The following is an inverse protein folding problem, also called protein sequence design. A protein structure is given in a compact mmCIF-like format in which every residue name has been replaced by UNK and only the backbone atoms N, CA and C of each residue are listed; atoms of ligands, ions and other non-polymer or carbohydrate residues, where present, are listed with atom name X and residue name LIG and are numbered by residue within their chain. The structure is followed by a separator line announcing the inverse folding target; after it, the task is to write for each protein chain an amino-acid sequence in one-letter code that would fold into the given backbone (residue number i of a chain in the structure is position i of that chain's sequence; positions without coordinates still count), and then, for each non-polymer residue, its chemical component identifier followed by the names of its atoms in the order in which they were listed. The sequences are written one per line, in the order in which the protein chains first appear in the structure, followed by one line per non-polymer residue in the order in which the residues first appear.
data_IF_269230405662
#
_entry.id   IF_269230405662
#
_cell.length_a   1.000
_cell.length_b   1.000
_cell.length_c   1.000
_cell.angle_alpha   90.00
_cell.angle_beta   90.00
_cell.angle_gamma   90.00
#
_symmetry.space_group_name_H-M   'P 1'
#
loop_
_entity.id
_entity.type
_entity.pdbx_description
1 polymer ?
#
# COMPACT_ATOMS: atom_id res chain seq x y z
N UNK A 1 -8.17 -2.06 29.68
CA UNK A 1 -8.01 -0.84 30.01
C UNK A 1 -6.94 -0.94 29.74
N UNK A 2 -5.57 -0.56 28.87
CA UNK A 2 -4.06 -0.28 29.55
C UNK A 2 -4.08 1.06 29.34
N UNK A 3 -3.56 1.26 31.06
CA UNK A 3 -3.35 2.11 31.82
C UNK A 3 -2.09 3.44 31.65
N UNK A 4 -2.60 4.64 31.34
CA UNK A 4 -1.25 5.56 31.08
C UNK A 4 -0.18 5.45 32.41
N UNK A 5 1.07 4.99 32.07
CA UNK A 5 2.13 5.01 32.56
C UNK A 5 1.99 6.44 33.79
N UNK A 6 1.93 6.14 35.57
CA UNK A 6 2.26 7.42 35.90
C UNK A 6 3.52 7.84 36.45
N UNK A 7 4.40 9.14 36.11
CA UNK A 7 6.10 9.58 36.44
C UNK A 7 6.59 8.95 37.36
N UNK A 8 5.98 8.09 38.47
CA UNK A 8 6.66 7.13 39.59
C UNK A 8 6.99 6.34 38.88
N UNK A 9 6.15 5.07 37.91
CA UNK A 9 6.22 4.14 37.16
C UNK A 9 7.77 4.10 35.98
N UNK A 10 7.56 5.09 35.13
CA UNK A 10 8.58 5.50 34.80
C UNK A 10 10.11 5.87 34.98
N UNK A 11 10.03 7.12 35.98
CA UNK A 11 10.82 6.40 36.92
C UNK A 11 11.52 5.73 37.31
N UNK A 12 10.99 4.72 37.72
CA UNK A 12 11.37 3.25 38.70
C UNK A 12 11.58 2.41 37.53
N UNK A 13 11.55 2.72 36.22
CA UNK A 13 11.88 1.78 34.85
C UNK A 13 12.80 2.39 34.32
N UNK A 14 13.15 3.58 34.35
CA UNK A 14 14.05 4.40 34.35
C UNK A 14 15.62 3.75 35.02
N UNK A 15 15.44 3.99 36.05
CA UNK A 15 16.52 3.29 36.95
C UNK A 15 16.91 2.02 37.40
N UNK A 16 16.01 1.23 36.86
CA UNK A 16 16.20 -0.16 36.95
C UNK A 16 17.07 -0.72 35.52
N UNK A 17 16.31 0.59 34.71
CA UNK A 17 17.00 0.59 33.31
C UNK A 17 18.52 0.86 33.23
N UNK A 18 18.69 2.04 33.99
CA UNK A 18 20.13 2.56 34.00
C UNK A 18 20.98 1.82 34.58
N UNK A 19 20.60 1.15 35.67
CA UNK A 19 21.66 -0.26 37.02
C UNK A 19 21.51 -1.64 35.96
N UNK A 20 20.87 -1.76 34.70
CA UNK A 20 21.18 -2.41 34.01
C UNK A 20 22.48 -2.30 33.10
N UNK A 21 22.20 -1.07 32.26
CA UNK A 21 23.40 -0.64 31.90
C UNK A 21 24.86 -0.79 32.32
N UNK A 22 24.50 -0.07 33.61
CA UNK A 22 26.09 0.41 34.91
C UNK A 22 26.63 -0.48 34.84
N UNK A 23 25.74 -2.15 34.94
CA UNK A 23 26.44 -3.09 35.43
C UNK A 23 26.79 -4.34 34.38
N UNK A 24 26.73 -3.38 32.84
CA UNK A 24 27.17 -3.90 31.68
C UNK A 24 26.26 -5.26 31.58
N UNK A 25 24.79 -5.36 31.82
CA UNK A 25 23.48 -5.41 31.79
C UNK A 25 23.27 -7.04 32.73
N UNK A 26 23.64 -7.21 33.83
CA UNK A 26 24.18 -8.17 34.90
C UNK A 26 22.87 -8.09 36.17
N UNK A 27 22.74 -6.30 36.92
CA UNK A 27 21.55 -6.10 37.25
C UNK A 27 20.77 -5.20 37.21
N UNK A 28 19.60 -5.35 37.64
CA UNK A 28 18.24 -4.17 37.07
C UNK A 28 17.94 -4.59 35.83
N UNK A 29 16.76 -4.15 35.29
CA UNK A 29 15.49 -4.76 34.39
C UNK A 29 15.73 -3.96 32.63
N UNK A 30 16.72 -4.66 32.04
CA UNK A 30 15.99 -3.53 30.54
C UNK A 30 14.64 -2.90 30.61
N UNK A 31 14.38 -2.04 30.10
CA UNK A 31 13.33 -1.15 29.83
C UNK A 31 12.05 -1.45 28.73
N UNK A 32 11.21 -2.22 29.31
CA UNK A 32 10.30 -3.00 28.26
C UNK A 32 8.92 -2.00 28.29
N UNK A 33 8.72 -1.03 27.49
CA UNK A 33 7.73 0.02 27.12
C UNK A 33 6.89 -0.47 26.03
N UNK A 34 6.80 -2.06 25.68
CA UNK A 34 6.38 -2.00 24.47
C UNK A 34 4.54 -1.84 24.66
N UNK A 35 4.01 -1.28 23.78
CA UNK A 35 2.64 -0.94 24.21
C UNK A 35 2.14 0.34 25.00
N UNK A 36 3.28 0.66 25.42
CA UNK A 36 3.05 1.54 26.73
C UNK A 36 2.41 3.04 25.94
N UNK A 37 1.45 3.44 26.93
CA UNK A 37 0.89 4.44 27.45
C UNK A 37 1.39 5.83 27.46
N UNK A 38 2.68 6.15 26.60
CA UNK A 38 3.32 7.62 27.34
C UNK A 38 3.44 8.69 26.75
N UNK A 39 2.15 8.94 26.18
CA UNK A 39 1.62 10.49 25.67
C UNK A 39 1.52 11.63 26.48
N UNK A 40 2.66 12.74 26.41
CA UNK A 40 2.99 13.40 26.61
C UNK A 40 4.09 13.45 27.74
N UNK A 41 4.55 12.23 27.79
CA UNK A 41 5.12 11.95 29.02
C UNK A 41 6.90 13.34 29.05
N UNK A 42 7.38 13.05 29.81
CA UNK A 42 8.61 13.65 29.82
C UNK A 42 9.73 12.65 30.26
N UNK A 43 10.44 12.89 29.45
CA UNK A 43 11.70 12.01 29.01
C UNK A 43 13.12 12.49 28.63
N UNK A 44 12.94 14.01 28.87
CA UNK A 44 14.27 15.05 28.36
C UNK A 44 15.52 14.18 29.10
N UNK A 45 16.16 13.93 28.13
CA UNK A 45 17.59 13.23 28.37
C UNK A 45 17.44 11.85 29.12
N UNK A 46 16.49 11.35 28.86
CA UNK A 46 16.21 9.87 29.65
C UNK A 46 17.60 8.71 28.84
N UNK A 47 17.83 7.82 29.41
CA UNK A 47 18.59 7.16 28.86
C UNK A 47 18.23 5.93 28.92
N UNK A 48 17.75 5.47 27.34
CA UNK A 48 16.64 4.25 26.72
C UNK A 48 17.88 3.53 25.75
N UNK A 49 18.87 3.41 26.09
CA UNK A 49 19.91 2.63 25.51
C UNK A 49 19.17 1.64 24.87
N UNK A 50 18.80 0.70 23.53
CA UNK A 50 18.41 -0.58 23.88
C UNK A 50 17.49 -0.61 24.06
N UNK A 51 16.89 0.17 24.36
CA UNK A 51 14.94 0.07 25.45
C UNK A 51 14.03 -0.39 23.88
N UNK A 52 13.07 -0.94 24.95
CA UNK A 52 12.24 -1.98 23.83
C UNK A 52 10.86 -0.53 23.97
N UNK A 53 10.23 -0.07 23.13
CA UNK A 53 9.18 0.24 23.06
C UNK A 53 8.49 0.19 22.05
N UNK A 54 8.30 -0.90 21.31
CA UNK A 54 7.63 -1.35 20.16
C UNK A 54 6.18 -0.90 20.60
N UNK A 55 5.37 -0.42 19.39
CA UNK A 55 4.21 -0.05 19.20
C UNK A 55 3.93 0.65 20.52
N UNK A 56 4.49 1.23 21.45
CA UNK A 56 4.55 2.47 22.58
C UNK A 56 3.93 4.00 21.81
N UNK A 57 3.16 4.24 22.27
CA UNK A 57 2.38 5.48 22.22
C UNK A 57 3.24 6.88 23.12
N UNK A 58 3.89 7.41 22.13
CA UNK A 58 4.70 8.90 22.86
C UNK A 58 4.09 10.17 21.91
N UNK A 59 2.76 10.16 21.46
CA UNK A 59 2.47 11.05 20.89
C UNK A 59 2.70 12.44 21.70
N UNK A 60 3.35 13.47 21.36
CA UNK A 60 3.55 15.04 21.97
C UNK A 60 4.87 14.14 23.13
N UNK A 61 5.45 13.45 23.50
CA UNK A 61 6.35 13.25 24.45
C UNK A 61 7.82 13.96 24.34
N UNK A 62 8.51 14.33 25.40
CA UNK A 62 9.13 15.71 25.10
C UNK A 62 10.65 14.11 25.57
N UNK A 63 11.31 14.44 24.83
CA UNK A 63 11.94 13.41 24.77
C UNK A 63 13.97 13.90 23.95
N UNK A 64 13.88 15.22 24.43
CA UNK A 64 14.47 16.28 23.64
C UNK A 64 16.47 15.53 24.64
N UNK A 65 16.89 15.53 23.85
CA UNK A 65 18.29 15.12 24.34
C UNK A 65 18.37 13.37 24.50
N UNK A 66 17.08 12.36 24.51
CA UNK A 66 16.95 11.74 24.92
C UNK A 66 17.88 10.75 24.04
N UNK A 67 19.05 9.62 24.88
CA UNK A 67 19.98 8.25 24.38
C UNK A 67 18.72 7.48 24.27
N UNK A 68 18.87 7.07 22.62
CA UNK A 68 17.56 6.14 22.22
C UNK A 68 18.34 4.70 21.27
N UNK A 69 20.17 4.79 21.37
CA UNK A 69 20.86 4.05 20.69
C UNK A 69 20.42 2.80 20.34
N UNK A 70 20.10 1.82 19.64
CA UNK A 70 19.51 1.00 19.39
C UNK A 70 18.51 0.86 19.91
N UNK A 71 17.88 1.26 20.09
CA UNK A 71 16.48 0.98 20.87
C UNK A 71 15.37 0.67 20.09
N UNK A 72 14.47 -0.23 20.28
CA UNK A 72 13.07 -0.66 19.10
C UNK A 72 11.90 0.22 19.13
N UNK A 73 11.71 0.73 18.43
CA UNK A 73 10.56 1.71 18.11
C UNK A 73 9.54 1.46 16.87
N UNK A 74 9.22 0.03 16.42
CA UNK A 74 8.83 -0.55 15.54
C UNK A 74 7.38 -0.21 16.03
N UNK A 75 6.58 0.43 14.95
CA UNK A 75 5.30 1.04 15.19
C UNK A 75 5.03 2.06 16.14
N UNK A 76 5.61 2.22 16.55
CA UNK A 76 5.58 3.14 17.74
C UNK A 76 5.16 4.64 17.38
N UNK A 77 4.20 5.23 17.86
CA UNK A 77 3.25 6.20 17.79
C UNK A 77 4.26 7.68 18.24
N UNK A 78 4.83 8.49 17.71
CA UNK A 78 5.84 9.39 18.11
C UNK A 78 5.52 10.83 17.23
N UNK A 79 3.83 10.70 17.01
CA UNK A 79 3.77 12.11 16.06
C UNK A 79 3.57 13.19 17.14
N UNK A 80 4.26 14.30 16.85
CA UNK A 80 4.30 15.57 17.17
C UNK A 80 5.36 15.63 18.55
N UNK A 81 6.23 14.34 18.57
CA UNK A 81 7.15 14.14 19.70
C UNK A 81 8.28 14.90 19.82
N UNK A 82 8.55 15.74 20.76
CA UNK A 82 10.27 16.53 20.91
C UNK A 82 11.02 15.63 21.34
N UNK A 83 12.04 15.36 19.80
CA UNK A 83 13.04 14.17 19.89
C UNK A 83 14.66 15.25 19.47
N UNK A 84 14.12 16.51 19.84
CA UNK A 84 15.59 17.65 19.35
C UNK A 84 16.40 17.01 20.23
N UNK A 85 17.94 17.13 19.23
CA UNK A 85 19.01 16.50 19.76
C UNK A 85 19.41 15.46 20.59
N UNK A 86 18.05 14.32 20.13
CA UNK A 86 18.59 13.09 20.76
C UNK A 86 19.14 11.86 19.66
N UNK A 87 19.59 10.78 20.50
CA UNK A 87 20.79 9.90 20.32
C UNK A 87 19.98 8.77 19.55
N UNK A 88 19.72 8.73 18.24
CA UNK A 88 18.47 7.56 17.62
C UNK A 88 19.59 6.77 16.39
N UNK A 89 20.80 6.41 17.16
CA UNK A 89 21.89 5.79 16.16
C UNK A 89 21.75 4.30 15.86
N UNK A 90 21.35 3.82 14.78
CA UNK A 90 21.05 2.42 15.13
C UNK A 90 19.76 2.02 15.34
N UNK A 91 18.61 2.86 15.96
CA UNK A 91 17.61 2.61 16.31
C UNK A 91 16.50 2.27 15.17
N UNK A 92 15.46 0.93 15.73
CA UNK A 92 14.73 0.48 14.93
C UNK A 92 13.38 1.01 15.00
N UNK A 93 12.85 1.73 13.25
CA UNK A 93 11.56 2.97 13.46
C UNK A 93 10.42 1.95 12.32
N UNK A 94 11.17 0.94 12.26
CA UNK A 94 10.73 0.38 11.32
C UNK A 94 8.76 0.41 11.35
N UNK A 95 8.50 1.40 10.25
CA UNK A 95 6.86 1.80 10.40
C UNK A 95 6.49 2.65 11.23
N UNK A 96 7.34 3.09 11.97
CA UNK A 96 6.42 4.26 13.37
C UNK A 96 5.89 5.80 12.57
N UNK A 97 5.31 6.15 13.73
CA UNK A 97 4.76 7.19 13.14
C UNK A 97 5.16 8.91 13.38
N UNK A 98 5.89 9.75 12.80
CA UNK A 98 6.40 10.81 13.10
C UNK A 98 6.40 12.01 12.59
N UNK A 99 4.97 11.62 12.18
CA UNK A 99 4.23 13.10 11.70
C UNK A 99 4.49 14.25 12.41
N UNK A 100 5.15 15.34 12.18
CA UNK A 100 5.14 16.58 13.11
C UNK A 100 6.20 16.82 13.80
N UNK A 101 6.85 15.76 14.19
CA UNK A 101 7.87 15.29 15.13
C UNK A 101 8.97 16.24 14.97
N UNK A 102 9.62 16.60 15.97
CA UNK A 102 10.72 17.72 16.11
C UNK A 102 12.16 17.09 16.27
N UNK A 103 12.67 16.58 15.23
CA UNK A 103 13.82 15.85 15.04
C UNK A 103 15.08 16.83 14.66
N UNK A 104 15.02 18.25 15.25
CA UNK A 104 16.45 19.42 14.72
C UNK A 104 17.47 18.59 15.52
N UNK A 105 18.52 18.56 14.48
CA UNK A 105 19.70 18.10 14.94
C UNK A 105 20.38 16.56 16.06
N UNK A 106 18.69 16.09 15.60
CA UNK A 106 19.08 14.78 16.35
C UNK A 106 19.86 13.19 15.37
N UNK A 107 20.24 12.76 15.84
CA UNK A 107 21.69 11.98 15.62
C UNK A 107 20.79 10.24 15.08
N UNK A 108 20.33 10.38 13.87
CA UNK A 108 19.81 9.37 13.06
C UNK A 108 20.58 8.38 12.59
N UNK A 109 22.18 8.03 12.78
CA UNK A 109 22.71 7.32 11.75
C UNK A 109 22.38 6.13 11.88
N UNK A 110 22.45 5.11 10.85
CA UNK A 110 22.40 3.93 10.57
C UNK A 110 20.82 3.66 10.92
N UNK A 111 19.87 4.31 11.77
CA UNK A 111 18.43 4.07 11.96
C UNK A 111 17.64 3.38 10.79
N UNK A 112 16.66 2.54 11.09
CA UNK A 112 16.38 1.63 10.56
C UNK A 112 14.48 2.42 10.64
N UNK A 113 14.48 3.60 9.15
CA UNK A 113 13.27 4.28 8.89
C UNK A 113 12.66 3.67 7.78
N UNK A 114 12.58 2.42 7.39
CA UNK A 114 11.40 2.08 6.36
C UNK A 114 9.84 2.16 6.48
N UNK A 115 8.94 2.53 6.22
CA UNK A 115 7.86 2.73 6.16
C UNK A 115 7.89 3.93 6.88
N UNK A 116 8.25 4.08 7.71
CA UNK A 116 8.31 5.58 8.62
C UNK A 116 7.32 6.69 8.30
N UNK A 117 6.63 7.32 8.50
CA UNK A 117 5.54 8.22 8.39
C UNK A 117 6.72 9.77 8.88
N UNK A 118 7.40 10.40 8.37
CA UNK A 118 7.92 11.39 8.53
C UNK A 118 7.15 12.99 7.95
N UNK A 119 5.99 12.88 7.67
CA UNK A 119 5.56 14.24 7.34
C UNK A 119 5.27 15.24 7.95
N UNK A 120 6.17 16.77 7.63
CA UNK A 120 5.76 17.50 8.10
C UNK A 120 6.81 17.69 9.75
N UNK A 121 7.64 16.59 9.66
CA UNK A 121 8.64 15.95 10.72
C UNK A 121 9.65 17.43 10.20
N UNK A 122 10.31 17.62 11.42
CA UNK A 122 11.40 18.87 11.45
C UNK A 122 12.93 18.11 11.47
N UNK A 123 13.38 17.90 10.54
CA UNK A 123 14.86 17.27 10.70
C UNK A 123 15.73 18.12 10.05
N UNK A 124 16.13 19.76 10.19
CA UNK A 124 16.90 20.40 10.08
C UNK A 124 18.24 20.05 11.16
N UNK A 125 19.27 20.02 10.41
CA UNK A 125 20.72 19.47 10.96
C UNK A 125 20.54 18.48 11.13
N UNK A 126 19.92 17.19 11.16
CA UNK A 126 20.25 16.26 11.69
C UNK A 126 20.85 15.35 10.68
N UNK A 127 21.15 14.18 11.70
CA UNK A 127 22.56 13.25 11.11
C UNK A 127 21.54 12.16 10.80
N UNK A 128 21.24 11.65 9.21
CA UNK A 128 21.24 10.63 9.01
C UNK A 128 21.89 9.70 8.01
N UNK A 129 22.83 10.08 8.05
CA UNK A 129 23.99 8.88 6.97
C UNK A 129 23.90 7.74 7.76
N UNK A 130 23.97 6.68 6.51
CA UNK A 130 23.99 5.33 6.80
C UNK A 130 22.17 5.17 6.92
N UNK A 131 21.14 6.02 7.21
CA UNK A 131 20.21 5.00 7.70
C UNK A 131 19.36 4.66 6.37
N UNK A 132 18.10 3.67 6.67
CA UNK A 132 17.52 3.19 5.69
C UNK A 132 15.92 3.84 5.52
N UNK A 133 15.96 4.64 4.65
CA UNK A 133 14.42 5.59 4.64
C UNK A 133 13.39 4.73 3.19
N UNK A 134 13.85 3.53 3.33
CA UNK A 134 12.89 2.82 1.87
C UNK A 134 11.61 3.11 2.31
N UNK A 135 10.79 3.37 1.65
CA UNK A 135 9.29 3.49 1.62
C UNK A 135 9.02 4.27 3.11
N UNK A 136 9.99 5.51 3.40
CA UNK A 136 9.34 6.39 4.25
C UNK A 136 8.65 7.44 4.01
N UNK A 137 7.66 7.86 4.52
CA UNK A 137 7.03 9.25 3.98
C UNK A 137 7.45 10.31 4.16
N UNK A 138 7.91 11.55 3.39
CA UNK A 138 8.57 12.59 3.88
C UNK A 138 7.82 14.35 3.65
N UNK A 139 6.77 13.43 2.89
CA UNK A 139 6.07 14.77 2.16
C UNK A 139 6.08 15.81 3.63
N UNK A 140 6.32 16.94 2.77
CA UNK A 140 6.59 18.48 3.97
C UNK A 140 7.65 18.36 5.00
N UNK A 141 8.29 17.24 5.07
CA UNK A 141 9.69 17.01 6.44
C UNK A 141 10.63 18.66 5.46
N UNK A 142 11.06 19.25 6.82
CA UNK A 142 12.03 20.16 6.63
C UNK A 142 13.22 19.20 6.82
N UNK A 143 14.15 19.43 5.80
CA UNK A 143 15.52 18.82 5.52
C UNK A 143 16.79 19.76 5.46
N UNK A 144 16.20 21.16 5.78
CA UNK A 144 18.00 22.02 5.50
C UNK A 144 18.48 21.16 6.28
N UNK A 145 19.97 21.51 5.85
CA UNK A 145 21.94 20.94 6.70
C UNK A 145 20.99 19.58 7.26
N UNK A 146 20.38 18.56 6.94
CA UNK A 146 20.36 17.01 6.98
C UNK A 146 21.20 16.75 6.74
N UNK A 147 22.17 15.76 7.02
CA UNK A 147 23.32 15.30 6.50
C UNK A 147 23.16 13.56 6.01
N UNK A 148 22.70 13.19 5.14
CA UNK A 148 21.97 12.32 4.42
C UNK A 148 23.18 11.09 3.39
N UNK A 149 24.56 11.58 3.78
CA UNK A 149 25.54 11.16 3.05
C UNK A 149 25.10 9.05 3.33
N UNK A 150 25.36 8.27 2.17
CA UNK A 150 25.58 6.67 2.67
C UNK A 150 23.81 6.62 2.73
N UNK A 151 22.56 7.55 3.28
CA UNK A 151 21.50 6.72 3.72
C UNK A 151 20.92 6.03 1.96
N UNK A 152 19.69 5.38 2.77
CA UNK A 152 19.24 4.47 1.19
C UNK A 152 17.79 5.19 1.27
N UNK A 153 17.02 4.99 0.60
CA UNK A 153 15.69 5.35 0.39
C UNK A 153 15.17 7.04 0.01
N UNK A 154 16.23 7.16 0.55
CA UNK A 154 15.76 8.70 -0.26
C UNK A 154 16.12 8.68 -1.29
N UNK A 155 14.84 9.54 -2.28
CA UNK A 155 15.12 9.55 -3.82
C UNK A 155 16.57 10.42 -4.42
N UNK A 156 18.08 9.67 -4.08
CA UNK A 156 18.86 10.12 -5.01
C UNK A 156 18.73 11.44 -6.26
N UNK A 157 17.89 11.07 -7.07
CA UNK A 157 18.25 11.42 -8.05
C UNK A 157 16.87 12.75 -8.03
N UNK A 158 16.08 13.10 -6.48
CA UNK A 158 15.55 14.39 -6.62
C UNK A 158 16.93 15.54 -6.34
N UNK A 159 17.42 14.56 -5.44
CA UNK A 159 18.49 15.08 -4.62
C UNK A 159 19.91 15.70 -5.53
N UNK A 160 20.26 15.02 -6.55
CA UNK A 160 21.42 14.93 -7.42
C UNK A 160 20.25 16.21 -8.84
N UNK A 161 19.48 16.19 -8.96
CA UNK A 161 18.48 17.22 -9.89
C UNK A 161 18.61 18.52 -9.60
N UNK A 162 18.45 18.27 -7.68
CA UNK A 162 18.89 19.96 -7.10
C UNK A 162 20.03 20.20 -6.76
N UNK A 163 20.83 19.29 -6.65
CA UNK A 163 22.77 19.44 -6.83
C UNK A 163 23.07 20.04 -7.83
N UNK A 164 22.16 19.38 -9.65
CA UNK A 164 22.66 19.76 -10.39
C UNK A 164 22.21 20.95 -10.86
N UNK A 165 21.05 21.29 -10.65
CA UNK A 165 20.57 22.88 -10.17
C UNK A 165 20.92 24.16 -9.60
N UNK A 166 21.65 23.87 -8.77
CA UNK A 166 22.71 24.48 -8.17
C UNK A 166 24.20 24.69 -8.81
N UNK A 167 24.71 23.74 -9.00
CA UNK A 167 25.59 23.67 -9.77
C UNK A 167 26.15 24.61 -11.15
N UNK A 168 24.74 24.17 -12.03
CA UNK A 168 24.58 25.01 -12.74
C UNK A 168 24.35 26.90 -12.95
N UNK A 169 23.99 26.91 -11.62
CA UNK A 169 23.75 28.31 -11.00
C UNK A 169 24.99 28.88 -10.53
N UNK A 170 25.86 27.98 -9.77
CA UNK A 170 27.15 28.58 -9.49
C UNK A 170 27.86 28.69 -10.83
N UNK A 171 27.94 28.03 -11.35
CA UNK A 171 28.54 28.16 -13.23
C UNK A 171 28.24 29.64 -13.81
N UNK A 172 26.96 29.65 -13.91
CA UNK A 172 26.22 31.04 -14.29
C UNK A 172 26.84 32.20 -13.85
N UNK A 173 27.18 32.24 -12.57
CA UNK A 173 27.71 33.48 -11.70
C UNK A 173 29.23 33.47 -11.67
N UNK A 174 30.12 32.01 -11.81
CA UNK A 174 31.15 32.33 -12.77
C UNK A 174 31.61 32.69 -14.01
N UNK A 175 31.02 32.31 -14.59
CA UNK A 175 30.75 32.72 -16.12
C UNK A 175 30.62 34.43 -16.01
N UNK A 176 29.46 34.99 -15.26
CA UNK A 176 29.45 36.51 -15.08
C UNK A 176 30.45 36.83 -14.65
N UNK A 177 31.23 36.81 -13.65
CA UNK A 177 32.68 36.84 -12.83
C UNK A 177 33.12 37.63 -14.32
N UNK A 178 33.86 35.77 -14.65
CA UNK A 178 35.11 35.94 -15.67
C UNK A 178 34.86 36.67 -16.98
N UNK A 179 33.63 36.93 -16.97
CA UNK A 179 32.97 38.33 -18.50
C UNK A 179 33.25 39.34 -18.19
N UNK A 180 33.18 39.64 -16.68
CA UNK A 180 33.11 41.17 -16.25
C UNK A 180 34.71 41.86 -15.93
N UNK A 181 35.79 40.28 -15.64
CA UNK A 181 36.83 40.29 -15.71
C UNK A 181 37.66 40.67 -17.16
N UNK A 182 37.14 39.98 -17.99
CA UNK A 182 37.52 39.94 -18.73
C UNK A 182 37.18 41.22 -19.92
N UNK A 183 36.18 42.22 -19.37
CA UNK A 183 35.76 43.20 -20.19
C UNK A 183 36.46 44.33 -19.34
N UNK A 184 37.00 44.17 -18.23
CA UNK A 184 37.50 45.18 -18.01
C UNK A 184 39.38 45.12 -18.04
N UNK A 185 39.18 44.09 -18.10
CA UNK A 185 41.04 43.41 -18.94
C UNK A 185 41.48 44.29 -20.43
N UNK A 186 40.04 44.06 -21.65
CA UNK A 186 40.01 44.69 -22.56
C UNK A 186 40.16 46.11 -22.41
N UNK A 187 39.33 46.80 -21.41
CA UNK A 187 39.21 48.14 -21.72
C UNK A 187 40.85 48.53 -21.26
N UNK A 188 41.59 47.71 -20.22
CA UNK A 188 43.00 48.61 -20.15
C UNK A 188 43.83 48.08 -21.02
N UNK A 189 43.23 47.47 -21.87
CA UNK A 189 44.39 47.35 -23.02
C UNK A 189 44.00 48.78 -24.26
N UNK A 190 42.98 49.24 -24.29
CA UNK A 190 42.84 50.74 -25.04
C UNK A 190 43.63 51.56 -24.17
N UNK A 191 44.25 51.95 -23.10
CA UNK A 191 44.78 52.95 -22.43
C UNK A 191 46.76 53.36 -22.41
N UNK A 192 47.25 51.80 -23.15
CA UNK A 192 48.33 51.97 -22.85
C UNK A 192 49.35 51.79 -21.55
N UNK A 193 50.39 50.73 -21.74
CA UNK A 193 51.60 50.26 -20.80
C UNK A 193 51.52 48.75 -20.69
N UNK A 194 51.99 48.09 -21.29
CA UNK A 194 52.90 46.25 -21.03
C UNK A 194 51.63 45.67 -21.79
N UNK A 195 51.21 45.73 -23.13
CA UNK A 195 50.53 45.00 -24.34
C UNK A 195 50.62 43.35 -24.23
N UNK A 196 52.38 42.94 -23.94
CA UNK A 196 52.57 41.51 -24.31
C UNK A 196 52.10 40.76 -22.71
N UNK A 197 51.79 41.82 -21.52
CA UNK A 197 51.36 40.78 -20.51
C UNK A 197 49.78 41.00 -20.13
N UNK A 198 49.42 42.06 -20.80
CA UNK A 198 47.56 42.01 -20.92
C UNK A 198 46.72 40.77 -21.92
N UNK A 199 47.27 40.88 -23.10
CA UNK A 199 47.27 39.65 -23.98
C UNK A 199 47.48 37.90 -23.06
N UNK A 200 48.16 37.68 -22.92
CA UNK A 200 48.31 36.50 -21.68
C UNK A 200 47.35 35.96 -21.20
N UNK A 201 47.04 36.99 -20.29
CA UNK A 201 46.02 37.81 -18.91
C UNK A 201 44.67 37.24 -19.90
N UNK A 202 44.14 38.15 -21.00
CA UNK A 202 42.77 37.99 -21.47
C UNK A 202 43.21 36.15 -22.04
N UNK A 203 44.22 36.03 -22.87
CA UNK A 203 43.90 34.37 -23.02
C UNK A 203 43.94 33.68 -22.11
N UNK A 204 44.43 33.62 -20.87
CA UNK A 204 44.02 32.93 -19.80
C UNK A 204 42.66 32.95 -18.88
N UNK A 205 41.94 34.34 -19.06
CA UNK A 205 40.38 34.21 -18.63
C UNK A 205 39.78 33.41 -19.78
N UNK A 206 40.28 33.83 -21.45
CA UNK A 206 39.43 33.13 -21.95
C UNK A 206 39.91 31.79 -22.53
N UNK A 207 40.35 31.15 -21.79
CA UNK A 207 40.83 29.72 -21.56
C UNK A 207 39.78 28.95 -20.33
N UNK A 208 40.06 29.36 -19.26
CA UNK A 208 39.18 29.37 -18.25
C UNK A 208 37.57 29.64 -17.91
N UNK A 209 37.08 30.66 -19.32
CA UNK A 209 35.38 31.34 -19.68
C UNK A 209 34.99 29.94 -20.28
N UNK A 210 35.97 29.27 -21.27
CA UNK A 210 35.73 28.46 -22.15
C UNK A 210 35.77 27.15 -21.52
N UNK A 211 36.49 26.51 -20.19
CA UNK A 211 36.61 25.68 -19.48
C UNK A 211 35.35 25.52 -18.88
N UNK A 212 34.89 26.67 -17.55
CA UNK A 212 33.55 26.79 -17.05
C UNK A 212 32.40 26.40 -17.83
N UNK A 213 32.30 27.27 -19.25
CA UNK A 213 31.31 27.06 -20.48
C UNK A 213 30.76 25.71 -20.82
N UNK A 214 32.17 24.76 -21.02
CA UNK A 214 32.12 23.09 -21.33
C UNK A 214 31.38 22.65 -20.45
N UNK A 215 32.14 22.38 -18.77
CA UNK A 215 31.94 22.40 -17.47
C UNK A 215 30.06 22.01 -16.92
N UNK A 216 29.53 23.38 -17.40
CA UNK A 216 27.96 23.94 -17.25
C UNK A 216 27.22 22.96 -18.42
N UNK A 217 27.66 23.02 -19.54
CA UNK A 217 27.12 22.51 -20.77
C UNK A 217 26.93 20.44 -20.19
N UNK A 218 27.74 20.02 -20.26
CA UNK A 218 27.80 18.78 -19.15
C UNK A 218 26.71 18.30 -18.20
N UNK A 219 26.48 19.40 -17.63
CA UNK A 219 26.15 19.07 -16.39
C UNK A 219 24.70 19.64 -16.97
N UNK A 220 24.12 20.40 -17.92
CA UNK A 220 23.16 20.85 -18.04
C UNK A 220 22.10 19.22 -18.84
N UNK A 221 23.15 19.01 -19.51
CA UNK A 221 23.28 17.58 -20.78
C UNK A 221 22.68 16.26 -19.29
N UNK A 222 23.08 16.24 -18.60
CA UNK A 222 23.14 15.09 -17.24
C UNK A 222 21.32 15.56 -16.70
N UNK A 223 21.36 16.85 -16.46
CA UNK A 223 20.09 17.39 -15.42
C UNK A 223 18.99 16.80 -16.81
N UNK A 224 19.09 17.24 -18.39
CA UNK A 224 18.26 16.85 -19.22
C UNK A 224 17.59 15.42 -19.58
N UNK A 225 18.55 14.86 -19.39
CA UNK A 225 18.03 12.96 -19.52
C UNK A 225 18.01 12.53 -18.04
N UNK A 226 18.48 13.12 -16.94
CA UNK A 226 17.59 13.03 -15.65
C UNK A 226 15.85 13.27 -15.63
N UNK A 227 15.57 15.00 -16.39
CA UNK A 227 14.06 14.85 -16.72
C UNK A 227 13.45 13.78 -17.36
N UNK A 228 13.97 13.70 -18.47
CA UNK A 228 13.54 12.53 -19.87
C UNK A 228 13.30 10.97 -19.14
N UNK A 229 14.17 10.49 -18.43
CA UNK A 229 13.83 9.48 -17.54
C UNK A 229 12.60 9.33 -16.35
N UNK A 230 12.76 10.32 -15.87
CA UNK A 230 11.71 10.87 -14.87
C UNK A 230 9.93 10.77 -15.78
N UNK A 231 9.77 11.32 -16.65
CA UNK A 231 9.24 11.58 -17.67
C UNK A 231 8.72 9.68 -18.10
N UNK A 232 9.63 9.05 -18.50
CA UNK A 232 9.12 8.48 -18.90
C UNK A 232 8.70 7.09 -17.88
N UNK A 233 9.38 7.06 -16.75
CA UNK A 233 8.74 6.23 -15.81
C UNK A 233 7.33 6.96 -14.84
N UNK A 234 7.31 8.16 -15.12
CA UNK A 234 5.63 8.52 -14.94
C UNK A 234 4.53 8.39 -15.95
N UNK A 235 4.99 7.96 -17.52
CA UNK A 235 3.94 7.70 -18.62
C UNK A 235 3.94 5.80 -18.22
N UNK A 236 4.68 5.42 -17.78
CA UNK A 236 5.01 4.19 -18.05
C UNK A 236 4.02 3.81 -16.62
N UNK A 237 3.75 4.75 -15.69
CA UNK A 237 3.14 4.14 -14.19
C UNK A 237 2.05 4.37 -14.69
N UNK A 238 1.64 5.63 -15.28
CA UNK A 238 0.41 6.05 -15.71
C UNK A 238 -0.45 5.22 -16.72
N UNK A 239 0.32 4.23 -17.48
CA UNK A 239 -0.20 3.22 -18.37
C UNK A 239 -0.81 2.01 -17.60
N UNK A 240 0.27 1.79 -16.95
CA UNK A 240 0.17 0.43 -15.75
C UNK A 240 -1.20 0.53 -14.96
N UNK A 241 -1.12 1.67 -14.29
CA UNK A 241 -2.55 2.18 -13.60
C UNK A 241 -3.79 1.95 -14.34
N UNK A 242 -3.95 2.52 -15.26
CA UNK A 242 -4.96 2.72 -16.67
C UNK A 242 -5.21 1.37 -16.68
N UNK A 243 -4.18 0.21 -17.51
CA UNK A 243 -4.20 -0.78 -17.56
C UNK A 243 -5.53 -1.75 -16.35
N UNK A 244 -4.72 -1.44 -15.28
CA UNK A 244 -5.19 -2.49 -13.95
C UNK A 244 -6.68 -1.74 -13.66
N UNK A 245 -7.25 -0.56 -14.12
CA UNK A 245 -8.59 -0.05 -14.01
C UNK A 245 -9.20 -0.87 -14.86
N UNK A 246 -8.99 -0.68 -16.19
CA UNK A 246 -10.00 -1.22 -17.61
C UNK A 246 -10.23 -3.02 -16.81
N UNK A 247 -8.90 -3.40 -16.49
CA UNK A 247 -8.93 -4.82 -16.09
C UNK A 247 -10.10 -5.30 -14.92
N UNK A 248 -10.09 -4.12 -14.27
CA UNK A 248 -11.02 -4.00 -12.69
C UNK A 248 -12.26 -3.54 -13.44
N UNK A 249 -12.42 -3.42 -14.34
CA UNK A 249 -13.57 -2.45 -14.82
C UNK A 249 -14.52 -3.83 -15.33
N UNK A 250 -12.98 -4.46 -16.49
CA UNK A 250 -14.18 -5.77 -17.12
C UNK A 250 -14.10 -6.68 -16.51
N UNK A 251 -13.89 -7.18 -15.12
CA UNK A 251 -13.76 -7.92 -14.17
C UNK A 251 -15.14 -7.81 -13.43
N UNK A 252 -15.41 -6.44 -13.20
CA UNK A 252 -16.81 -5.71 -12.42
C UNK A 252 -18.27 -6.34 -13.37
N UNK A 253 -17.76 -5.61 -14.26
CA UNK A 253 -19.11 -6.13 -15.29
C UNK A 253 -19.46 -7.30 -15.97
N UNK A 254 -18.57 -8.35 -15.78
CA UNK A 254 -18.41 -9.91 -15.87
C UNK A 254 -19.26 -10.38 -14.71
N UNK A 255 -18.86 -10.20 -13.54
CA UNK A 255 -19.32 -10.30 -12.14
C UNK A 255 -20.85 -10.25 -12.08
N UNK A 256 -20.86 -8.93 -12.51
CA UNK A 256 -22.79 -8.06 -12.16
C UNK A 256 -23.18 -9.17 -13.57
N UNK A 257 -22.83 -9.03 -14.63
CA UNK A 257 -23.73 -10.31 -15.75
C UNK A 257 -24.10 -11.57 -15.28
N UNK A 258 -22.99 -12.10 -14.32
CA UNK A 258 -22.91 -13.61 -14.09
C UNK A 258 -24.09 -13.46 -12.75
N UNK A 259 -24.05 -12.61 -12.09
CA UNK A 259 -24.72 -12.48 -10.68
C UNK A 259 -26.64 -12.24 -10.99
N UNK A 260 -26.48 -11.56 -11.94
CA UNK A 260 -28.23 -10.86 -13.05
C UNK A 260 -28.69 -12.23 -13.29
N UNK A 261 -27.63 -13.16 -14.11
CA UNK A 261 -28.18 -14.01 -15.48
C UNK A 261 -28.53 -15.61 -14.09
N UNK A 262 -27.63 -15.65 -13.11
CA UNK A 262 -27.82 -16.88 -12.26
C UNK A 262 -28.94 -16.49 -11.35
N UNK A 263 -28.95 -15.26 -10.72
CA UNK A 263 -30.70 -14.69 -10.05
C UNK A 263 -31.77 -15.35 -10.83
N UNK A 264 -31.36 -14.79 -11.68
CA UNK A 264 -32.96 -14.85 -12.76
C UNK A 264 -33.50 -16.10 -12.78
N UNK A 265 -32.44 -16.93 -13.11
CA UNK A 265 -32.45 -18.43 -13.43
C UNK A 265 -32.72 -19.38 -12.01
N UNK A 266 -32.48 -18.69 -10.97
CA UNK A 266 -32.50 -19.14 -9.68
C UNK A 266 -34.66 -18.69 -9.02
N UNK A 267 -34.48 -17.33 -9.88
CA UNK A 267 -35.73 -17.62 -9.49
C UNK A 267 -36.68 -18.33 -10.07
N UNK A 268 -36.32 -18.33 -11.50
CA UNK A 268 -37.61 -18.88 -12.66
C UNK A 268 -37.69 -20.52 -12.12
N UNK A 269 -36.65 -21.11 -11.43
CA UNK A 269 -36.85 -22.87 -10.88
C UNK A 269 -37.44 -22.64 -9.84
N UNK A 270 -37.18 -21.55 -9.23
CA UNK A 270 -38.20 -22.09 -7.33
C UNK A 270 -39.73 -21.44 -8.18
N UNK A 271 -40.23 -20.66 -8.55
CA UNK A 271 -41.29 -20.79 -9.10
C UNK A 271 -41.82 -21.84 -9.64
N UNK A 272 -40.76 -22.52 -10.76
CA UNK A 272 -41.87 -23.94 -11.41
C UNK A 272 -41.43 -24.72 -10.33
N UNK A 273 -40.82 -24.95 -9.60
CA UNK A 273 -40.88 -26.02 -8.40
C UNK A 273 -42.33 -25.97 -7.49
N UNK A 274 -42.45 -24.41 -7.25
CA UNK A 274 -43.75 -24.23 -6.69
C UNK A 274 -44.83 -24.89 -7.36
N UNK A 275 -45.42 -24.31 -8.09
CA UNK A 275 -45.82 -24.40 -9.35
C UNK A 275 -46.20 -26.22 -9.16
N UNK A 276 -44.94 -26.57 -9.56
CA UNK A 276 -45.32 -28.00 -9.36
C UNK A 276 -45.56 -28.52 -8.65
N UNK A 277 -45.18 -28.35 -7.12
CA UNK A 277 -45.52 -28.91 -6.09
C UNK A 277 -47.26 -28.48 -5.29
N UNK A 278 -47.49 -27.63 -6.03
CA UNK A 278 -49.11 -26.76 -6.23
C UNK A 278 -49.85 -27.52 -6.71
N UNK A 279 -49.66 -27.80 -8.19
CA UNK A 279 -50.32 -29.45 -8.52
C UNK A 279 -50.20 -30.70 -8.53
N UNK A 280 -48.77 -31.02 -7.69
CA UNK A 280 -48.93 -32.77 -6.86
C UNK A 280 -49.72 -32.19 -5.84
N UNK A 281 -49.84 -31.29 -4.96
CA UNK A 281 -50.62 -31.51 -3.63
C UNK A 281 -52.66 -31.39 -4.33
N UNK A 282 -52.77 -30.20 -5.02
CA UNK A 282 -54.18 -31.09 -5.53
C UNK A 282 -54.44 -31.77 -6.39
N UNK A 283 -53.48 -32.57 -6.92
CA UNK A 283 -53.84 -33.76 -7.64
C UNK A 283 -53.95 -34.71 -6.04
N UNK A 284 -53.74 -34.84 -5.01
CA UNK A 284 -52.94 -35.98 -4.01
C UNK A 284 -54.81 -35.55 -3.39
N UNK A 285 -55.80 -34.76 -3.35
CA UNK A 285 -56.84 -34.40 -2.54
C UNK A 285 -57.85 -33.93 -3.57
N UNK A 286 -57.72 -34.02 -5.37
CA UNK A 286 -58.72 -34.10 -5.83
C UNK A 286 -58.88 -35.55 -5.76
N UNK A 287 -58.01 -36.32 -6.36
CA UNK A 287 -58.38 -38.50 -6.83
C UNK A 287 -59.01 -38.61 -5.17
N UNK A 288 -58.67 -38.76 -4.20
CA UNK A 288 -59.52 -39.01 -3.00
C UNK A 288 -60.82 -38.45 -2.95
N UNK A 289 -61.36 -37.45 -3.14
CA UNK A 289 -62.44 -36.57 -3.07
C UNK A 289 -63.34 -37.23 -4.13
N UNK A 290 -62.72 -37.11 -5.44
CA UNK A 290 -63.58 -37.51 -6.33
C UNK A 290 -63.69 -39.53 -6.16
N UNK A 291 -62.69 -40.15 -6.03
CA UNK A 291 -63.19 -41.73 -5.30
C UNK A 291 -64.49 -41.73 -3.87
N UNK A 292 -64.33 -40.91 -3.51
CA UNK A 292 -65.61 -40.88 -2.20
C UNK A 292 -66.77 -40.37 -3.05
N UNK A 293 -67.00 -39.24 -3.98
CA UNK A 293 -67.97 -38.65 -4.53
C UNK A 293 -68.55 -40.10 -5.53
N UNK A 294 -67.86 -40.73 -6.00
CA UNK A 294 -68.24 -42.01 -6.73
C UNK A 294 -68.90 -43.12 -5.74
N UNK A 295 -68.28 -43.58 -4.75
CA UNK A 295 -68.89 -44.31 -4.11
C UNK A 295 -70.23 -44.03 -3.64
N UNK A 296 -70.94 -42.72 -3.32
CA UNK A 296 -72.14 -42.56 -3.08
C UNK A 296 -73.51 -42.66 -3.89
N UNK A 297 -72.45 -42.84 -5.44
CA UNK A 297 -73.63 -43.26 -6.46
C UNK A 297 -73.75 -45.09 -6.26
N UNK A 298 -74.68 -45.63 -6.82
CA UNK A 298 -75.45 -47.31 -6.49
C UNK A 298 -74.54 -47.21 -7.86
N UNK A 299 -73.57 -47.90 -7.84
CA UNK A 299 -72.51 -48.70 -9.42
C UNK A 299 -71.71 -49.81 -8.29
N UNK A 300 -72.05 -51.18 -8.90
CA UNK A 300 -71.32 -52.32 -8.63
C UNK A 300 -69.48 -51.84 -7.96
N UNK A 301 -69.14 -52.41 -6.81
CA UNK A 301 -67.79 -52.00 -6.45
C UNK A 301 -66.52 -53.17 -7.39
N UNK A 302 -65.71 -52.49 -7.88
CA UNK A 302 -64.64 -53.49 -8.16
C UNK A 302 -63.72 -54.11 -7.59
N UNK A 303 -63.54 -55.14 -7.46
CA UNK A 303 -62.38 -56.00 -6.19
C UNK A 303 -60.95 -55.34 -7.36
N UNK A 304 -60.39 -54.75 -6.63
CA UNK A 304 -59.01 -54.72 -6.99
C UNK A 304 -58.09 -53.67 -6.51
N UNK A 305 -57.27 -53.38 -5.16
CA UNK A 305 -56.83 -52.48 -4.63
C UNK A 305 -55.64 -51.98 -5.52
N UNK A 306 -55.26 -52.23 -6.84
CA UNK A 306 -53.80 -51.69 -7.63
C UNK A 306 -54.22 -50.44 -8.63
N UNK A 307 -55.20 -49.91 -8.35
CA UNK A 307 -55.47 -48.63 -8.38
C UNK A 307 -54.62 -47.44 -8.02
N UNK A 308 -54.49 -48.01 -6.84
CA UNK A 308 -53.84 -46.36 -5.90
C UNK A 308 -52.47 -46.50 -6.52
N UNK A 309 -51.97 -48.01 -7.08
CA UNK A 309 -50.26 -47.90 -6.87
C UNK A 309 -50.03 -47.31 -8.58
N UNK A 310 -50.82 -47.23 -9.40
CA UNK A 310 -50.92 -46.38 -10.37
C UNK A 310 -50.63 -45.26 -10.52
N UNK A 311 -51.91 -44.58 -9.64
CA UNK A 311 -51.60 -43.05 -9.32
C UNK A 311 -50.30 -42.23 -8.51
N UNK A 312 -49.69 -43.54 -7.35
CA UNK A 312 -48.73 -43.05 -6.63
C UNK A 312 -47.35 -42.86 -7.77
N UNK A 313 -46.96 -43.81 -8.20
CA UNK A 313 -45.66 -43.60 -9.13
C UNK A 313 -45.35 -42.14 -9.94
N UNK A 314 -46.17 -41.74 -10.65
CA UNK A 314 -46.49 -40.64 -11.72
C UNK A 314 -45.96 -39.15 -10.53
N UNK A 315 -46.44 -39.25 -9.30
CA UNK A 315 -47.05 -38.64 -8.38
C UNK A 315 -45.40 -38.46 -7.89
N UNK A 316 -44.85 -39.26 -7.74
CA UNK A 316 -43.64 -39.55 -7.08
C UNK A 316 -42.22 -38.97 -8.12
N UNK A 317 -42.70 -39.42 -9.56
CA UNK A 317 -41.68 -39.23 -10.65
C UNK A 317 -41.88 -37.49 -10.30
N UNK A 318 -42.81 -36.99 -10.11
CA UNK A 318 -42.78 -35.36 -10.34
C UNK A 318 -42.37 -34.48 -8.94
N UNK A 319 -42.45 -35.61 -7.71
CA UNK A 319 -42.02 -34.86 -6.81
C UNK A 319 -40.68 -34.54 -6.81
N UNK A 320 -39.84 -35.59 -7.57
CA UNK A 320 -38.49 -35.99 -7.62
C UNK A 320 -37.94 -34.92 -8.69
N UNK A 321 -38.71 -34.50 -9.80
CA UNK A 321 -38.31 -33.47 -10.13
C UNK A 321 -38.39 -31.89 -9.73
N UNK A 322 -39.21 -31.93 -8.98
CA UNK A 322 -39.59 -30.63 -8.21
C UNK A 322 -38.22 -30.29 -7.14
N UNK A 323 -38.20 -31.55 -6.27
CA UNK A 323 -36.99 -31.50 -5.77
C UNK A 323 -35.56 -31.09 -6.36
N UNK A 324 -35.16 -31.85 -7.68
CA UNK A 324 -34.05 -31.61 -8.24
C UNK A 324 -34.04 -30.31 -8.89
N UNK A 325 -35.33 -29.76 -9.62
CA UNK A 325 -35.18 -28.10 -9.48
C UNK A 325 -35.37 -27.27 -8.53
N UNK A 326 -35.73 -27.56 -6.88
CA UNK A 326 -35.39 -26.58 -5.73
C UNK A 326 -33.73 -26.78 -5.42
N UNK A 327 -33.25 -27.87 -5.74
CA UNK A 327 -31.63 -28.22 -5.25
C UNK A 327 -30.59 -27.75 -5.92
N UNK A 328 -31.19 -27.31 -7.72
CA UNK A 328 -30.38 -26.30 -8.57
C UNK A 328 -30.47 -24.89 -8.23
N UNK A 329 -31.72 -24.41 -8.08
CA UNK A 329 -32.07 -23.18 -7.12
C UNK A 329 -30.88 -22.65 -6.51
N UNK A 330 -30.54 -23.74 -5.32
CA UNK A 330 -29.92 -23.34 -4.10
C UNK A 330 -28.68 -23.13 -4.29
N UNK A 331 -28.24 -23.87 -5.52
CA UNK A 331 -26.47 -24.29 -5.99
C UNK A 331 -26.56 -22.79 -6.74
N UNK A 332 -27.60 -22.11 -7.52
CA UNK A 332 -27.29 -21.20 -8.53
C UNK A 332 -27.55 -19.70 -7.29
N UNK A 333 -28.10 -20.19 -5.91
CA UNK A 333 -28.10 -18.78 -5.15
C UNK A 333 -26.89 -19.40 -4.14
N UNK A 334 -26.32 -20.34 -4.23
CA UNK A 334 -25.14 -20.41 -3.68
C UNK A 334 -23.82 -19.46 -4.36
N UNK A 335 -24.12 -19.80 -5.49
CA UNK A 335 -22.65 -18.95 -7.05
C UNK A 335 -23.22 -17.57 -6.72
N UNK A 336 -24.40 -17.26 -7.04
CA UNK A 336 -24.21 -15.77 -6.40
C UNK A 336 -24.35 -15.04 -5.12
N UNK A 337 -24.02 -15.92 -4.11
CA UNK A 337 -23.29 -14.90 -2.90
C UNK A 337 -21.63 -14.74 -3.59
N UNK A 338 -21.15 -16.42 -4.01
CA UNK A 338 -20.03 -16.17 -4.29
C UNK A 338 -19.36 -15.15 -5.07
N UNK A 339 -20.45 -14.62 -6.27
CA UNK A 339 -20.34 -13.70 -7.05
C UNK A 339 -20.46 -12.57 -6.55
N UNK A 340 -21.14 -12.28 -5.51
CA UNK A 340 -21.80 -10.61 -5.06
C UNK A 340 -20.33 -10.75 -3.74
N UNK A 341 -20.00 -11.52 -3.46
CA UNK A 341 -18.93 -11.51 -2.59
C UNK A 341 -17.24 -10.82 -2.89
N UNK A 342 -16.91 -11.41 -4.26
CA UNK A 342 -16.48 -10.93 -5.43
C UNK A 342 -16.46 -9.92 -6.22
N UNK A 343 -17.69 -9.07 -6.13
CA UNK A 343 -18.06 -7.92 -6.83
C UNK A 343 -17.49 -6.83 -5.63
N UNK A 344 -17.80 -6.99 -4.46
CA UNK A 344 -17.37 -6.18 -3.57
C UNK A 344 -15.78 -6.08 -3.03
N UNK A 345 -15.11 -7.40 -3.36
CA UNK A 345 -13.66 -7.39 -3.69
C UNK A 345 -13.19 -6.31 -5.02
N UNK A 346 -13.82 -6.37 -5.95
CA UNK A 346 -13.39 -5.75 -7.22
C UNK A 346 -13.44 -4.19 -6.86
N UNK A 347 -14.19 -3.43 -6.00
CA UNK A 347 -14.95 -2.25 -6.07
C UNK A 347 -13.86 -1.65 -4.85
N UNK A 348 -13.01 -2.53 -3.91
CA UNK A 348 -12.26 -2.63 -2.83
C UNK A 348 -11.14 -2.27 -3.54
N UNK A 349 -10.37 -3.06 -4.08
CA UNK A 349 -9.06 -3.04 -5.29
C UNK A 349 -9.62 -1.54 -5.66
N UNK A 350 -10.57 -1.67 -6.53
CA UNK A 350 -10.93 -0.58 -7.77
C UNK A 350 -10.65 0.99 -6.78
N UNK A 351 -11.04 1.33 -5.72
CA UNK A 351 -11.19 2.27 -4.83
C UNK A 351 -9.64 2.51 -4.24
N UNK A 352 -9.36 1.43 -4.08
CA UNK A 352 -7.56 1.01 -3.07
C UNK A 352 -6.78 2.05 -4.39
N UNK A 353 -6.89 0.95 -5.63
CA UNK A 353 -6.04 1.92 -7.00
C UNK A 353 -6.52 3.73 -7.15
N UNK A 354 -7.20 3.91 -7.14
CA UNK A 354 -7.77 4.95 -7.39
C UNK A 354 -6.92 6.10 -5.96
N UNK A 355 -7.74 5.46 -4.52
CA UNK A 355 -6.76 6.22 -3.34
C UNK A 355 -5.21 6.07 -3.86
N UNK A 356 -4.24 4.76 -4.14
CA UNK A 356 -3.13 4.95 -4.65
C UNK A 356 -2.86 6.21 -5.67
N UNK A 357 -3.12 6.27 -6.50
CA UNK A 357 -3.03 7.20 -7.63
C UNK A 357 -3.41 8.47 -7.09
N UNK A 358 -4.31 8.61 -6.46
CA UNK A 358 -4.39 10.12 -5.80
C UNK A 358 -3.04 10.60 -4.57
N UNK A 359 -2.40 9.30 -3.71
CA UNK A 359 -1.28 9.21 -3.31
C UNK A 359 -0.31 9.73 -4.24
N UNK A 360 -0.12 8.80 -5.02
CA UNK A 360 0.72 8.72 -5.48
C UNK A 360 1.59 9.89 -6.56
N UNK A 361 -0.03 10.90 -6.55
CA UNK A 361 0.09 12.28 -7.50
C UNK A 361 0.60 13.46 -6.71
N UNK A 362 0.32 13.04 -5.05
CA UNK A 362 0.98 13.82 -4.02
C UNK A 362 2.38 14.03 -3.88
N UNK A 363 2.83 12.96 -4.35
CA UNK A 363 4.10 12.79 -3.65
C UNK A 363 5.37 13.28 -4.14
N UNK A 364 5.08 13.84 -5.45
CA UNK A 364 5.68 14.75 -6.18
C UNK A 364 7.22 13.62 -6.76
N UNK A 365 7.13 12.61 -6.17
CA UNK A 365 8.11 11.59 -6.89
C UNK A 365 7.86 10.10 -7.61
N UNK A 366 7.99 10.14 -8.94
CA UNK A 366 7.75 9.75 -9.65
C UNK A 366 7.85 7.69 -9.51
N UNK A 367 9.20 7.46 -8.61
CA UNK A 367 9.84 6.40 -8.51
C UNK A 367 8.90 5.71 -6.97
N UNK A 368 8.30 6.97 -6.11
CA UNK A 368 8.21 6.12 -4.58
C UNK A 368 6.69 6.35 -5.06
N UNK A 369 5.90 7.46 -6.22
CA UNK A 369 4.86 6.65 -6.28
C UNK A 369 4.39 5.55 -7.40
N UNK A 370 5.72 5.20 -7.79
CA UNK A 370 5.80 3.62 -8.43
C UNK A 370 5.79 2.83 -7.20
N UNK A 371 6.52 2.77 -6.48
CA UNK A 371 7.06 1.73 -5.30
C UNK A 371 5.60 2.00 -4.36
N UNK A 372 4.44 2.93 -3.94
CA UNK A 372 3.71 2.03 -3.66
C UNK A 372 2.45 2.00 -4.38
N UNK A 373 2.07 2.01 -5.93
CA UNK A 373 1.18 1.56 -6.14
C UNK A 373 1.57 -0.09 -6.86
N UNK A 374 2.85 -0.53 -7.11
CA UNK A 374 3.70 -1.55 -6.15
C UNK A 374 2.82 -2.69 -5.64
N UNK A 375 3.38 -1.40 -4.41
CA UNK A 375 2.99 -2.41 -3.10
C UNK A 375 1.34 -2.40 -3.35
N UNK A 376 0.27 -1.65 -3.21
CA UNK A 376 -0.81 -2.02 -3.41
C UNK A 376 -1.03 -3.01 -4.27
N UNK A 377 -0.66 -3.20 -5.88
CA UNK A 377 -0.83 -4.29 -6.66
C UNK A 377 -0.55 -5.38 -5.77
N UNK A 378 0.92 -5.03 -4.45
CA UNK A 378 1.28 -6.68 -4.31
C UNK A 378 0.40 -7.16 -3.37
N UNK A 379 -0.47 -6.49 -2.31
CA UNK A 379 -1.44 -6.62 -1.71
C UNK A 379 -2.54 -6.81 -2.13
N UNK A 380 -3.11 -6.02 -3.24
CA UNK A 380 -4.24 -6.67 -4.55
C UNK A 380 -4.21 -8.48 -4.86
N UNK A 381 -3.19 -8.80 -5.12
CA UNK A 381 -2.63 -9.94 -5.42
C UNK A 381 -2.41 -11.20 -4.07
N UNK A 382 -2.06 -10.62 -3.29
CA UNK A 382 -1.80 -11.98 -1.62
C UNK A 382 -3.35 -11.76 -1.36
N UNK A 383 -4.01 -10.99 -1.53
CA UNK A 383 -5.42 -11.30 -1.25
C UNK A 383 -5.68 -12.22 -1.70
N UNK A 384 -5.82 -12.16 -3.09
CA UNK A 384 -6.78 -12.87 -4.24
C UNK A 384 -5.82 -13.81 -3.96
N UNK A 385 -4.78 -14.01 -3.80
CA UNK A 385 -4.15 -16.02 -3.69
C UNK A 385 -4.48 -16.00 -2.89
N UNK A 386 -4.30 -15.77 -1.39
CA UNK A 386 -5.14 -16.49 -0.04
C UNK A 386 -6.76 -16.52 -0.36
N UNK A 387 -7.36 -15.94 -0.63
CA UNK A 387 -8.66 -16.67 -0.92
C UNK A 387 -9.28 -17.52 -1.74
N UNK A 388 -8.24 -17.71 -2.97
CA UNK A 388 -8.44 -18.67 -4.21
C UNK A 388 -8.24 -20.73 -2.78
N UNK A 389 -7.09 -20.02 -2.17
CA UNK A 389 -6.84 -21.17 -1.64
C UNK A 389 -7.93 -21.39 -0.48
N UNK A 390 -8.40 -20.80 -0.16
CA UNK A 390 -9.67 -21.07 0.92
C UNK A 390 -11.43 -21.43 0.37
N UNK A 391 -11.34 -20.95 -0.79
CA UNK A 391 -12.49 -21.30 -1.83
C UNK A 391 -12.37 -22.77 -2.34
N UNK A 392 -11.04 -23.50 -2.35
CA UNK A 392 -10.69 -24.50 -2.66
C UNK A 392 -11.07 -25.74 -1.33
N UNK A 393 -10.74 -25.02 -0.36
CA UNK A 393 -11.13 -25.46 1.24
C UNK A 393 -12.54 -26.16 1.55
N UNK A 394 -12.97 -25.06 0.84
CA UNK A 394 -14.73 -25.03 1.12
C UNK A 394 -15.81 -25.86 0.05
N UNK A 395 -15.18 -26.50 -0.78
CA UNK A 395 -15.91 -27.48 -1.48
C UNK A 395 -15.72 -28.81 -1.09
N UNK A 396 -16.46 -29.32 -0.63
CA UNK A 396 -16.40 -30.81 -0.22
C UNK A 396 -16.74 -31.30 -1.81
N UNK A 397 -15.80 -32.51 -2.59
CA UNK A 397 -16.17 -32.78 -3.63
C UNK A 397 -17.22 -33.07 -4.01
N UNK A 398 -17.85 -32.83 -4.87
CA UNK A 398 -19.18 -33.32 -5.68
C UNK A 398 -18.42 -33.79 -6.87
N UNK A 399 -18.01 -34.99 -7.45
CA UNK A 399 -17.89 -35.73 -8.42
C UNK A 399 -18.82 -35.15 -9.45
N UNK A 400 -18.32 -33.93 -10.28
CA UNK A 400 -19.10 -33.23 -11.47
C UNK A 400 -17.75 -32.65 -12.55
N UNK A 401 -17.41 -33.28 -13.06
CA UNK A 401 -16.69 -32.51 -14.34
C UNK A 401 -17.57 -31.96 -14.90
N UNK A 402 -18.18 -30.72 -14.78
CA UNK A 402 -18.53 -29.52 -15.17
C UNK A 402 -17.55 -28.30 -15.64
N UNK A 403 -16.99 -28.24 -16.71
CA UNK A 403 -15.61 -27.16 -16.66
C UNK A 403 -16.71 -26.17 -16.28
N UNK A 404 -16.31 -24.93 -15.05
CA UNK A 404 -16.79 -23.85 -14.65
C UNK A 404 -15.99 -22.49 -15.85
N UNK A 405 -16.44 -22.69 -16.93
CA UNK A 405 -16.03 -21.57 -17.95
C UNK A 405 -16.26 -20.35 -17.76
N UNK A 406 -17.00 -20.12 -16.59
CA UNK A 406 -17.13 -18.55 -16.31
C UNK A 406 -16.27 -18.08 -15.45
N UNK A 407 -15.76 -19.01 -14.36
CA UNK A 407 -14.67 -18.47 -12.90
C UNK A 407 -13.51 -18.44 -13.63
N UNK A 408 -12.64 -19.34 -14.92
CA UNK A 408 -11.75 -19.01 -15.44
C UNK A 408 -11.34 -18.01 -16.06
N UNK A 409 -12.31 -17.23 -16.83
CA UNK A 409 -12.40 -15.66 -17.26
C UNK A 409 -12.16 -14.83 -15.81
N UNK A 410 -12.57 -14.95 -14.87
CA UNK A 410 -12.51 -13.75 -14.07
C UNK A 410 -10.94 -14.22 -13.20
N UNK A 411 -10.35 -15.24 -12.76
CA UNK A 411 -9.27 -15.70 -12.48
C UNK A 411 -8.22 -15.31 -13.67
N UNK A 412 -8.62 -15.45 -14.82
CA UNK A 412 -7.65 -15.24 -15.85
C UNK A 412 -7.63 -13.42 -15.49
N UNK A 413 -8.30 -12.54 -16.00
CA UNK A 413 -8.53 -11.51 -15.64
C UNK A 413 -7.59 -10.96 -14.41
N UNK A 414 -7.69 -11.23 -13.70
CA UNK A 414 -7.09 -10.98 -11.91
C UNK A 414 -6.06 -11.73 -11.63
N UNK A 415 -5.67 -12.77 -12.82
CA UNK A 415 -3.59 -13.21 -12.99
C UNK A 415 -3.35 -11.84 -13.64
N UNK A 416 -3.74 -11.17 -15.09
CA UNK A 416 -3.69 -10.03 -15.42
C UNK A 416 -2.97 -9.05 -14.81
N UNK A 417 -3.86 -8.78 -13.95
CA UNK A 417 -3.69 -7.65 -12.78
C UNK A 417 -2.25 -8.39 -11.77
N UNK A 418 -2.55 -9.69 -11.19
CA UNK A 418 -1.35 -10.35 -10.88
C UNK A 418 -0.01 -10.00 -11.60
N UNK A 419 0.23 -10.08 -12.74
CA UNK A 419 1.15 -10.10 -14.01
C UNK A 419 1.57 -8.94 -14.11
N UNK A 420 0.80 -7.55 -14.13
CA UNK A 420 0.88 -6.02 -14.12
C UNK A 420 2.04 -6.00 -12.35
N UNK A 421 1.69 -6.67 -11.49
CA UNK A 421 2.28 -6.61 -10.61
C UNK A 421 3.81 -6.97 -10.53
N UNK A 422 4.09 -7.90 -11.50
CA UNK A 422 5.80 -8.65 -11.61
C UNK A 422 5.78 -7.86 -12.59
N UNK A 423 6.01 -6.98 -13.55
CA UNK A 423 6.59 -5.81 -14.37
C UNK A 423 7.17 -5.18 -13.48
N UNK A 424 8.68 -5.21 -13.23
CA UNK A 424 9.55 -4.11 -12.23
C UNK A 424 9.84 -2.93 -13.92
N UNK A 425 9.60 -1.82 -13.55
CA UNK A 425 10.29 -0.91 -14.50
C UNK A 425 11.32 -0.91 -14.98
N UNK A 426 11.32 -0.94 -16.42
CA UNK A 426 12.97 -1.53 -17.16
C UNK A 426 13.72 -0.21 -17.29
#
# INVERSE_FOLDING_TARGET
MEEKLTPEEIQKILEEHKRWLDSGRKEGKRANLEGAILKGAILKGAILKGAILKGAILEGAILEGAILEGAILIGADLRRADLRRAVLRGVDLWGALLWGALLWGADLRGADLRGADLRGADLRGADLRGADLRGAFLEGALLEGALLEGSIGINRNIDKAVELKQNVQEYEQQIQKLKNELEIAKESVGNNESVGNNEEQIEELNNKLKAVESSKQQTEEKLQKLKEQNEQLKTELSGRINDAKKSLEGALKNTDDKIRSNFFWARCLGIIGILIFIIVVSVLIAIPIYIWCKKTLPVPAPENSWHMIFYTFPVVAIILIATTLLRHQKVLLSEVRSFSMMKHQIELYSGLLEASQHAAASMGDTQKANEYVQETFTQIRNRLLSEQIRQDHHHQPLDSKEEDVGSDKIINLLDKITNLANKKPS
#
